data_IF_842340076938
#
_entry.id   IF_842340076938
#
_cell.length_a   1.000
_cell.length_b   1.000
_cell.length_c   1.000
_cell.angle_alpha   90.00
_cell.angle_beta   90.00
_cell.angle_gamma   90.00
#
_symmetry.space_group_name_H-M   'P 1'
#
loop_
_entity.id
_entity.type
_entity.pdbx_description
1 polymer ?
#
# COMPACT_ATOMS: atom_id res chain seq x y z
N UNK A 1 5.76 -1.16 -17.61
CA UNK A 1 6.53 -1.15 -16.97
C UNK A 1 5.90 -1.14 -15.52
N UNK A 2 5.73 -2.12 -14.40
CA UNK A 2 5.46 -1.99 -13.21
C UNK A 2 6.59 -0.95 -12.46
N UNK A 3 6.28 0.21 -12.18
CA UNK A 3 7.26 0.88 -11.00
C UNK A 3 7.25 0.22 -9.79
N UNK A 4 8.80 0.57 -9.27
CA UNK A 4 8.85 0.12 -8.31
C UNK A 4 8.43 0.98 -7.42
N UNK A 5 7.77 0.42 -6.15
CA UNK A 5 6.84 1.54 -5.19
C UNK A 5 8.27 1.93 -4.20
N UNK A 6 8.05 3.20 -3.54
CA UNK A 6 9.23 4.20 -3.11
C UNK A 6 9.38 3.53 -1.38
N UNK A 7 10.22 3.85 -0.77
CA UNK A 7 11.26 3.31 0.22
C UNK A 7 9.67 3.74 1.46
N UNK A 8 9.16 5.35 1.09
CA UNK A 8 7.93 5.64 1.71
C UNK A 8 7.09 4.64 1.78
N UNK A 9 6.47 4.54 0.60
CA UNK A 9 5.70 3.61 0.30
C UNK A 9 5.16 2.24 0.99
N UNK A 10 6.77 1.72 0.82
CA UNK A 10 7.03 0.68 1.76
C UNK A 10 6.83 0.14 3.34
N UNK A 11 7.55 1.69 3.66
CA UNK A 11 7.07 1.79 5.41
C UNK A 11 5.69 2.06 5.32
N UNK A 12 4.63 2.86 4.37
CA UNK A 12 3.26 2.99 4.83
C UNK A 12 2.91 1.61 5.11
N UNK A 13 2.80 0.83 3.68
CA UNK A 13 2.60 -0.33 3.70
C UNK A 13 2.66 -1.78 4.90
N UNK A 14 4.22 -1.34 5.27
CA UNK A 14 4.37 -2.21 6.97
C UNK A 14 3.40 -1.63 7.63
N UNK A 15 3.31 -0.38 8.05
CA UNK A 15 2.77 -0.05 9.31
C UNK A 15 1.20 -0.46 9.00
N UNK A 16 0.69 -0.34 8.25
CA UNK A 16 -1.05 -0.95 7.49
C UNK A 16 -0.75 -2.20 7.46
N UNK A 17 -0.27 -3.36 6.98
CA UNK A 17 0.16 -4.52 7.69
C UNK A 17 0.37 -5.20 9.02
N UNK A 18 0.89 -4.31 9.60
CA UNK A 18 1.19 -4.56 11.16
C UNK A 18 -0.43 -4.27 11.72
N UNK A 19 -1.47 -3.68 11.47
CA UNK A 19 -2.78 -2.75 11.82
C UNK A 19 -3.62 -3.88 11.24
N UNK A 20 -3.18 -4.47 10.12
CA UNK A 20 -4.77 -4.88 9.22
C UNK A 20 -4.11 -6.39 8.95
N UNK A 21 -2.77 -6.94 8.81
CA UNK A 21 -2.77 -8.05 7.97
C UNK A 21 -3.52 -9.16 8.27
N UNK A 22 -3.77 -9.26 9.38
CA UNK A 22 -4.95 -10.55 9.86
C UNK A 22 -4.85 -11.95 9.15
N UNK A 23 -3.49 -12.40 9.52
CA UNK A 23 -2.61 -13.66 9.22
C UNK A 23 -1.80 -13.45 7.61
N UNK A 24 -1.55 -12.56 7.45
CA UNK A 24 -0.90 -12.54 5.90
C UNK A 24 0.25 -12.25 6.28
N UNK A 25 1.48 -13.29 5.79
CA UNK A 25 3.12 -12.22 5.45
C UNK A 25 2.76 -11.36 4.65
N UNK A 26 3.80 -9.95 5.10
CA UNK A 26 4.09 -8.68 4.65
C UNK A 26 3.95 -9.05 3.03
N UNK A 27 4.72 -9.97 2.56
CA UNK A 27 4.44 -10.52 0.88
C UNK A 27 2.97 -10.77 0.66
N UNK A 28 2.51 -11.24 1.47
CA UNK A 28 1.31 -11.08 0.81
C UNK A 28 0.27 -9.94 0.65
N UNK A 29 0.44 -9.58 2.05
CA UNK A 29 -0.33 -7.86 2.63
C UNK A 29 0.01 -7.19 1.01
N UNK A 30 1.27 -6.87 0.88
CA UNK A 30 1.81 -6.13 0.07
C UNK A 30 1.27 -6.57 -1.60
N UNK A 31 0.64 -7.39 -2.14
CA UNK A 31 0.49 -7.91 -3.09
C UNK A 31 -0.64 -7.21 -3.25
N UNK A 32 -2.02 -7.00 -2.11
CA UNK A 32 -3.17 -6.20 -2.14
C UNK A 32 -2.69 -4.72 -2.70
N UNK A 33 -1.64 -4.50 -3.03
CA UNK A 33 -1.63 -2.70 -3.35
C UNK A 33 -1.48 -2.70 -4.86
N UNK A 34 -2.12 -1.69 -5.85
CA UNK A 34 -1.97 -1.53 -7.47
C UNK A 34 -1.70 -0.26 -7.17
N UNK A 35 -1.01 0.21 -8.40
CA UNK A 35 -0.75 1.50 -8.77
C UNK A 35 -2.25 2.10 -9.30
N UNK A 36 -2.21 3.24 -9.16
CA UNK A 36 -3.48 4.01 -9.12
C UNK A 36 -2.99 4.94 -10.30
N UNK A 37 -4.02 5.33 -11.45
CA UNK A 37 -4.03 6.52 -12.32
C UNK A 37 -2.38 7.17 -12.81
N UNK A 38 -1.66 6.93 -13.26
CA UNK A 38 -0.16 7.63 -13.46
C UNK A 38 0.86 7.38 -12.74
N UNK A 39 0.58 6.18 -12.18
CA UNK A 39 1.45 5.14 -11.36
C UNK A 39 2.35 5.99 -10.45
N UNK A 40 1.46 7.22 -9.71
CA UNK A 40 2.54 8.11 -9.02
C UNK A 40 2.25 7.27 -7.36
N UNK A 41 0.90 6.94 -7.16
CA UNK A 41 0.43 6.23 -5.99
C UNK A 41 -0.13 5.37 -6.07
N UNK A 42 0.14 4.32 -5.00
CA UNK A 42 -0.55 3.05 -4.91
C UNK A 42 -1.91 2.42 -3.91
N UNK A 43 -2.53 2.45 -4.21
CA UNK A 43 -3.97 1.82 -3.20
C UNK A 43 -4.61 0.13 -3.34
N UNK A 44 -5.05 -0.03 -2.65
CA UNK A 44 -5.62 -1.24 -2.02
C UNK A 44 -6.90 -0.70 -0.96
N UNK A 45 -8.02 -1.66 -1.27
CA UNK A 45 -9.07 -2.13 -0.41
C UNK A 45 -8.72 -3.04 1.11
N UNK A 46 -8.58 -2.17 2.16
CA UNK A 46 -8.69 -3.30 3.03
C UNK A 46 -9.29 -3.13 4.28
N UNK A 47 -10.20 -3.88 4.93
CA UNK A 47 -11.31 -3.80 5.74
C UNK A 47 -12.68 -3.51 5.17
N UNK A 48 -12.72 -3.01 3.98
CA UNK A 48 -13.55 -2.18 3.29
C UNK A 48 -13.40 -0.94 3.37
N UNK A 49 -12.03 -0.37 3.20
CA UNK A 49 -11.71 0.73 3.65
C UNK A 49 -10.78 1.11 2.14
N UNK A 50 -10.72 2.16 1.21
CA UNK A 50 -9.89 2.23 0.56
C UNK A 50 -8.59 3.09 1.28
N UNK A 51 -7.32 2.68 0.91
CA UNK A 51 -6.03 3.49 1.02
C UNK A 51 -4.96 3.91 0.26
N UNK A 52 -4.80 5.27 -0.04
CA UNK A 52 -4.19 5.57 -1.05
C UNK A 52 -2.86 5.95 -0.24
N UNK A 53 -1.72 5.81 -0.78
CA UNK A 53 0.02 6.29 -0.61
C UNK A 53 0.63 6.61 -1.60
N UNK A 54 0.97 8.18 -1.50
CA UNK A 54 1.72 9.01 -2.48
C UNK A 54 3.27 8.49 -1.94
N UNK A 55 4.10 9.09 -3.19
CA UNK A 55 5.39 8.53 -3.18
C UNK A 55 5.61 8.91 -1.99
N UNK A 56 5.71 10.16 -1.21
CA UNK A 56 6.38 10.40 0.19
C UNK A 56 6.02 9.97 1.32
N UNK A 57 4.73 8.47 1.03
CA UNK A 57 4.55 7.47 1.92
C UNK A 57 3.11 8.51 2.95
N UNK A 58 2.94 9.47 2.37
CA UNK A 58 1.24 9.59 3.09
C UNK A 58 0.22 9.23 2.84
N UNK A 59 -0.45 8.89 3.47
CA UNK A 59 -1.43 7.91 3.44
C UNK A 59 -2.70 8.69 3.73
N UNK A 60 -3.94 8.41 2.47
CA UNK A 60 -5.47 8.55 2.07
C UNK A 60 -6.09 7.52 2.74
N UNK A 61 -7.58 7.76 3.13
CA UNK A 61 -8.60 6.64 3.40
C UNK A 61 -9.82 7.40 2.98
#
# INVERSE_FOLDING_TARGET
MNNPITKCQRKAVKALWVRHGNGDTYKQFRRKFSFGVGNAYIGAVINNVYYGIEPDGHTHT
#
